data_IF_758556961974
#
_entry.id   IF_758556961974
#
_cell.length_a   1.000
_cell.length_b   1.000
_cell.length_c   1.000
_cell.angle_alpha   90.00
_cell.angle_beta   90.00
_cell.angle_gamma   90.00
#
_symmetry.space_group_name_H-M   'P 1'
#
loop_
_entity.id
_entity.type
_entity.pdbx_description
1 polymer ?
#
# COMPACT_ATOMS: atom_id res chain seq x y z
N UNK A 1 -35.95 -0.05 -6.84
CA UNK A 1 -35.49 0.20 -8.22
C UNK A 1 -34.06 0.76 -8.10
N UNK A 2 -33.20 0.48 -8.64
CA UNK A 2 -31.70 1.14 -8.24
C UNK A 2 -31.66 2.32 -9.52
N UNK A 3 -31.44 3.19 -9.23
CA UNK A 3 -31.22 4.24 -10.27
C UNK A 3 -29.89 3.91 -11.16
N UNK A 4 -30.23 3.42 -12.58
CA UNK A 4 -29.57 3.88 -14.07
C UNK A 4 -28.99 5.30 -13.70
N UNK A 5 -27.93 5.35 -12.81
CA UNK A 5 -26.81 6.29 -13.12
C UNK A 5 -26.28 6.08 -14.60
N UNK A 6 -26.06 6.72 -15.32
CA UNK A 6 -25.42 6.57 -16.66
C UNK A 6 -24.27 7.42 -16.50
N UNK A 7 -22.99 6.32 -16.23
CA UNK A 7 -22.33 6.79 -15.91
C UNK A 7 -21.27 6.37 -17.14
N UNK A 8 -20.39 7.17 -17.44
CA UNK A 8 -19.71 7.18 -18.40
C UNK A 8 -18.47 6.90 -18.19
N UNK A 9 -17.86 5.30 -18.59
CA UNK A 9 -17.39 4.59 -18.32
C UNK A 9 -15.67 5.65 -18.66
N UNK A 10 -15.74 6.67 -19.57
CA UNK A 10 -14.03 6.96 -20.25
C UNK A 10 -13.82 7.58 -18.90
N UNK A 11 -14.99 8.60 -17.64
CA UNK A 11 -14.38 9.19 -16.68
C UNK A 11 -13.96 8.67 -15.97
N UNK A 12 -14.62 7.72 -15.47
CA UNK A 12 -14.17 6.95 -14.07
C UNK A 12 -12.64 6.24 -14.84
N UNK A 13 -12.50 5.54 -15.85
CA UNK A 13 -11.19 5.87 -16.30
C UNK A 13 -10.10 6.05 -16.23
N UNK A 14 -10.50 7.75 -16.32
CA UNK A 14 -9.56 8.62 -16.68
C UNK A 14 -9.20 9.28 -14.92
N UNK A 15 -10.18 9.31 -14.05
CA UNK A 15 -9.88 9.09 -12.87
C UNK A 15 -9.47 8.28 -12.10
N UNK A 16 -9.71 6.72 -12.40
CA UNK A 16 -9.06 5.35 -11.82
C UNK A 16 -7.30 5.79 -12.58
N UNK A 17 -6.86 6.55 -13.18
CA UNK A 17 -5.55 6.98 -13.64
C UNK A 17 -5.07 7.37 -13.42
N UNK A 18 -5.66 8.73 -12.79
CA UNK A 18 -5.02 9.75 -12.15
C UNK A 18 -5.01 9.59 -10.72
N UNK A 19 -5.35 8.09 -10.41
CA UNK A 19 -4.82 7.90 -9.07
C UNK A 19 -6.20 8.27 -8.31
N UNK A 20 -7.00 8.26 -8.64
CA UNK A 20 -8.02 8.82 -7.54
C UNK A 20 -8.68 7.66 -6.42
N UNK A 21 -9.23 7.82 -5.57
CA UNK A 21 -9.41 6.46 -4.27
C UNK A 21 -10.54 6.18 -5.11
N UNK A 22 -10.80 4.71 -5.25
CA UNK A 22 -12.39 4.23 -5.12
C UNK A 22 -13.24 4.57 -4.49
N UNK A 23 -13.40 4.77 -3.57
CA UNK A 23 -14.39 4.93 -2.78
C UNK A 23 -14.73 7.02 -3.28
N UNK A 24 -14.08 7.66 -3.33
CA UNK A 24 -14.68 8.91 -3.74
C UNK A 24 -15.17 8.54 -5.25
N UNK A 25 -14.83 8.05 -6.08
CA UNK A 25 -15.13 7.92 -7.34
C UNK A 25 -16.50 7.21 -7.07
N UNK A 26 -16.54 5.88 -5.98
CA UNK A 26 -17.93 5.76 -5.65
C UNK A 26 -19.25 6.49 -5.02
N UNK A 27 -18.68 7.46 -4.21
CA UNK A 27 -19.15 8.63 -3.59
C UNK A 27 -19.73 9.68 -5.21
N UNK A 28 -18.58 9.88 -5.60
CA UNK A 28 -18.90 10.85 -6.76
C UNK A 28 -20.11 10.57 -7.80
N UNK A 29 -20.40 9.39 -8.04
CA UNK A 29 -21.02 8.68 -8.83
C UNK A 29 -22.34 7.96 -8.67
N UNK A 30 -22.38 7.86 -7.33
CA UNK A 30 -23.66 6.90 -7.00
C UNK A 30 -23.33 5.46 -6.82
N UNK A 31 -22.43 5.34 -7.42
CA UNK A 31 -22.09 3.42 -7.41
C UNK A 31 -21.54 2.41 -6.39
N UNK A 32 -21.80 1.85 -6.09
CA UNK A 32 -21.04 1.01 -5.49
C UNK A 32 -19.49 0.87 -5.08
N UNK A 33 -18.92 0.83 -4.23
CA UNK A 33 -17.05 0.77 -4.37
C UNK A 33 -16.90 -0.52 -4.66
N UNK A 34 -17.75 -1.80 -4.70
CA UNK A 34 -17.14 -3.23 -4.98
C UNK A 34 -17.55 -2.90 -6.42
N UNK A 35 -18.66 -2.32 -7.20
CA UNK A 35 -18.52 -2.35 -8.78
C UNK A 35 -17.35 -1.49 -9.46
N UNK A 36 -16.77 -0.36 -8.47
CA UNK A 36 -15.30 0.22 -9.09
C UNK A 36 -14.52 -0.57 -8.86
N UNK A 37 -14.41 -1.56 -7.60
CA UNK A 37 -13.17 -2.22 -7.59
C UNK A 37 -13.11 -3.50 -8.84
N UNK A 38 -14.63 -3.83 -9.35
CA UNK A 38 -14.30 -4.75 -10.62
C UNK A 38 -14.30 -4.24 -11.50
N UNK A 39 -14.74 -3.04 -11.67
CA UNK A 39 -14.31 -1.82 -12.92
C UNK A 39 -13.18 -1.84 -13.30
N UNK A 40 -12.36 -1.17 -12.21
CA UNK A 40 -10.51 -0.95 -12.62
C UNK A 40 -10.35 -2.42 -12.54
N UNK A 41 -10.01 -3.44 -12.25
CA UNK A 41 -9.44 -5.08 -11.86
C UNK A 41 -10.13 -4.99 -13.47
N UNK A 42 -11.10 -5.48 -13.99
CA UNK A 42 -11.56 -5.48 -15.66
C UNK A 42 -10.71 -4.74 -16.72
N UNK A 43 -10.63 -3.40 -16.39
CA UNK A 43 -9.31 -2.60 -17.44
C UNK A 43 -8.12 -2.74 -16.94
N UNK A 44 -7.65 -3.67 -16.20
CA UNK A 44 -5.85 -3.85 -15.74
C UNK A 44 -5.88 -2.43 -14.74
N UNK A 45 -6.55 -1.56 -14.00
CA UNK A 45 -6.31 0.01 -13.22
C UNK A 45 -6.10 -0.71 -12.01
N UNK A 46 -5.88 -2.18 -11.59
CA UNK A 46 -6.01 -2.31 -10.19
C UNK A 46 -4.99 -1.93 -9.52
N UNK A 47 -5.78 -0.99 -8.51
CA UNK A 47 -4.57 -0.52 -7.37
C UNK A 47 -3.56 -1.06 -6.34
N UNK A 48 -2.58 -1.24 -6.39
CA UNK A 48 -1.48 -1.89 -5.77
C UNK A 48 -2.47 -1.72 -4.36
N UNK A 49 -2.53 -2.94 -3.45
CA UNK A 49 -3.20 -2.49 -1.99
C UNK A 49 -1.96 -2.02 -1.15
N UNK A 50 -2.68 -1.25 -0.88
CA UNK A 50 -1.95 -0.16 0.16
C UNK A 50 -2.08 -1.47 1.34
N UNK A 51 -0.41 -1.85 1.51
CA UNK A 51 0.08 -2.27 2.67
C UNK A 51 -0.03 -1.40 3.93
N UNK A 52 -0.36 -2.19 5.28
CA UNK A 52 -0.29 -1.57 6.62
C UNK A 52 1.25 -0.90 6.90
N UNK A 53 1.27 0.27 7.25
CA UNK A 53 2.25 1.05 7.57
C UNK A 53 3.24 0.00 8.58
N UNK A 54 4.29 0.22 8.68
CA UNK A 54 5.42 -1.08 9.27
C UNK A 54 5.13 -0.39 10.88
N UNK A 55 5.50 -0.99 11.91
CA UNK A 55 5.20 -0.52 13.45
C UNK A 55 6.77 -0.16 13.86
N UNK A 56 7.58 -0.41 12.86
CA UNK A 56 9.17 -0.03 12.83
C UNK A 56 9.68 0.96 12.14
N UNK A 57 10.15 1.74 12.68
CA UNK A 57 10.94 2.59 11.65
C UNK A 57 12.78 1.74 10.79
N UNK A 58 12.35 1.46 9.83
CA UNK A 58 13.13 1.03 9.42
C UNK A 58 14.59 1.35 8.85
N UNK A 59 14.58 2.71 8.95
CA UNK A 59 15.87 3.47 8.65
C UNK A 59 16.98 3.54 9.75
N UNK A 60 16.13 3.50 10.91
CA UNK A 60 16.61 3.44 12.27
C UNK A 60 17.06 1.74 12.54
N UNK A 61 16.59 0.94 12.43
CA UNK A 61 17.22 -0.78 12.23
C UNK A 61 18.42 -0.76 11.34
N UNK A 62 18.00 -0.36 10.18
CA UNK A 62 19.18 -0.27 9.01
C UNK A 62 20.44 0.40 9.91
N UNK A 63 20.35 1.89 9.93
CA UNK A 63 21.59 2.43 10.92
C UNK A 63 22.10 1.79 12.00
N UNK A 64 21.56 1.36 12.93
CA UNK A 64 22.14 0.62 14.01
C UNK A 64 23.06 -0.64 13.38
N UNK A 65 22.55 -1.54 12.39
CA UNK A 65 23.16 -2.61 11.78
C UNK A 65 24.45 -1.91 10.80
N UNK A 66 24.45 -0.95 10.12
CA UNK A 66 25.68 -0.12 9.42
C UNK A 66 26.43 -0.05 10.81
N UNK A 67 26.14 0.74 11.99
CA UNK A 67 26.68 0.60 12.82
C UNK A 67 27.62 -0.47 13.43
N UNK A 68 27.39 -1.92 13.10
CA UNK A 68 27.85 -2.50 13.49
C UNK A 68 27.03 -3.60 14.60
N UNK A 69 26.27 -3.15 14.90
CA UNK A 69 25.37 -3.72 15.81
C UNK A 69 25.14 -5.09 15.29
N UNK A 70 24.65 -6.09 15.90
CA UNK A 70 24.08 -7.32 16.11
C UNK A 70 22.73 -7.21 16.03
N UNK A 71 21.81 -8.54 14.70
CA UNK A 71 20.87 -8.39 14.88
C UNK A 71 19.49 -8.58 16.00
N UNK A 72 20.22 -9.08 16.98
CA UNK A 72 20.35 -9.62 19.02
C UNK A 72 19.89 -8.13 19.13
N UNK A 73 20.62 -7.37 19.05
CA UNK A 73 20.71 -6.08 19.66
C UNK A 73 19.70 -5.17 19.29
N UNK A 74 19.83 -4.72 18.34
CA UNK A 74 18.98 -4.41 17.51
C UNK A 74 17.35 -4.50 17.73
N UNK A 75 17.39 -5.83 17.78
CA UNK A 75 15.91 -6.35 18.41
C UNK A 75 15.48 -6.24 19.67
N UNK A 76 16.24 -6.45 20.69
CA UNK A 76 16.35 -5.81 22.11
C UNK A 76 16.07 -3.93 22.13
N UNK A 77 16.80 -3.60 21.31
CA UNK A 77 16.63 -2.07 21.16
C UNK A 77 14.84 -1.50 20.99
N UNK A 78 14.78 -2.22 19.96
CA UNK A 78 13.32 -1.73 19.17
C UNK A 78 12.19 -2.66 19.81
N UNK A 79 12.57 -3.33 20.85
CA UNK A 79 11.40 -3.87 21.25
C UNK A 79 10.77 -5.05 20.57
N UNK A 80 11.76 -6.04 19.50
CA UNK A 80 11.11 -6.77 18.84
C UNK A 80 11.61 -7.64 18.77
N UNK A 81 10.89 -8.95 18.38
CA UNK A 81 12.10 -10.09 18.11
C UNK A 81 13.06 -10.05 16.64
N UNK A 82 14.49 -11.04 17.05
CA UNK A 82 15.83 -10.77 16.27
C UNK A 82 14.99 -11.03 14.54
N UNK A 83 13.86 -11.97 14.53
CA UNK A 83 13.62 -12.24 13.01
C UNK A 83 13.21 -11.01 12.51
N UNK A 84 12.59 -10.12 13.46
CA UNK A 84 11.92 -8.82 12.77
C UNK A 84 12.71 -8.10 12.50
N UNK A 85 13.88 -7.43 13.06
CA UNK A 85 14.79 -6.95 12.85
C UNK A 85 15.44 -7.44 11.50
N UNK A 86 15.36 -8.48 11.19
CA UNK A 86 16.15 -8.95 10.12
C UNK A 86 15.26 -8.84 8.86
N UNK A 87 13.85 -9.31 8.90
CA UNK A 87 12.86 -8.71 7.86
C UNK A 87 12.49 -6.88 7.77
N UNK A 88 12.77 -6.42 9.15
CA UNK A 88 12.70 -5.08 8.29
C UNK A 88 13.97 -4.37 7.51
N UNK A 89 15.17 -4.69 7.83
CA UNK A 89 16.57 -4.37 7.13
C UNK A 89 16.21 -5.38 5.97
N UNK A 90 16.03 -6.58 5.73
CA UNK A 90 15.76 -7.10 4.27
C UNK A 90 14.76 -6.15 3.45
N UNK A 91 13.86 -6.06 3.97
CA UNK A 91 12.89 -5.20 3.22
C UNK A 91 13.05 -3.93 2.84
N UNK A 92 14.01 -3.05 3.82
CA UNK A 92 14.37 -1.85 3.50
C UNK A 92 15.14 -1.73 1.91
N UNK A 93 16.12 -2.73 2.05
CA UNK A 93 17.43 -2.94 1.28
C UNK A 93 16.61 -3.64 -0.60
N UNK A 94 15.48 -4.19 -0.40
CA UNK A 94 14.80 -5.06 -1.22
C UNK A 94 14.23 -3.21 -1.98
N UNK A 95 13.67 -2.75 -1.39
CA UNK A 95 12.91 -1.35 -1.98
C UNK A 95 14.03 -0.23 -1.95
N UNK A 96 14.95 -0.02 -1.96
CA UNK A 96 16.01 0.78 -2.02
C UNK A 96 16.50 0.06 -3.93
N UNK A 97 16.76 -0.86 -4.44
CA UNK A 97 17.72 -1.65 -4.89
C UNK A 97 16.40 -1.61 -6.00
N UNK A 98 15.23 -1.34 -6.42
CA UNK A 98 14.18 -1.55 -7.26
C UNK A 98 13.85 0.45 -7.20
#
# INVERSE_FOLDING_TARGET
MGKKVVLDESVVIGKLKSGARQRDIADEFGVSRQWVSQFAKRNGLGQPKAGRPSRYEHEKIVLMLKGGMSYDDVAVKIGAQSGTAVRAAVGYWKRKAN
#
